data_IF_240416400991
#
_entry.id   IF_240416400991
#
_cell.length_a   1.000
_cell.length_b   1.000
_cell.length_c   1.000
_cell.angle_alpha   90.00
_cell.angle_beta   90.00
_cell.angle_gamma   90.00
#
_symmetry.space_group_name_H-M   'P 1'
#
loop_
_entity.id
_entity.type
_entity.pdbx_description
1 polymer ?
#
# COMPACT_ATOMS: atom_id res chain seq x y z
N UNK A 1 -22.99 -37.39 16.89
CA UNK A 1 -23.21 -36.18 15.77
C UNK A 1 -23.20 -34.87 16.29
N UNK A 2 -22.65 -34.08 17.48
CA UNK A 2 -22.55 -33.04 17.54
C UNK A 2 -20.83 -32.93 17.45
N UNK A 3 -19.86 -33.78 17.10
CA UNK A 3 -18.30 -33.29 17.10
C UNK A 3 -18.11 -33.30 15.27
N UNK A 4 -19.21 -33.07 14.36
CA UNK A 4 -19.91 -33.20 12.81
C UNK A 4 -20.20 -31.71 12.84
N UNK A 5 -20.89 -31.47 13.09
CA UNK A 5 -21.41 -29.73 13.51
C UNK A 5 -20.34 -28.69 13.82
N UNK A 6 -19.50 -29.05 15.02
CA UNK A 6 -18.02 -28.38 15.32
C UNK A 6 -17.27 -28.14 14.47
N UNK A 7 -17.13 -29.13 13.22
CA UNK A 7 -16.03 -28.76 12.42
C UNK A 7 -16.94 -27.84 11.06
N UNK A 8 -18.04 -27.85 10.75
CA UNK A 8 -18.58 -26.68 9.90
C UNK A 8 -18.08 -25.42 10.07
N UNK A 9 -18.16 -25.11 11.07
CA UNK A 9 -17.80 -23.12 11.62
C UNK A 9 -16.48 -22.94 11.59
N UNK A 10 -15.79 -23.63 11.50
CA UNK A 10 -14.10 -23.39 11.15
C UNK A 10 -14.20 -22.68 10.09
N UNK A 11 -14.81 -22.45 9.09
CA UNK A 11 -14.95 -22.27 7.74
C UNK A 11 -15.55 -21.02 7.25
N UNK A 12 -16.91 -20.62 8.28
CA UNK A 12 -17.67 -19.68 7.39
C UNK A 12 -16.83 -17.93 7.67
N UNK A 13 -16.40 -17.62 6.40
CA UNK A 13 -15.81 -16.65 6.45
C UNK A 13 -17.21 -15.77 6.37
N UNK A 14 -17.03 -15.05 7.61
CA UNK A 14 -18.43 -14.30 8.18
C UNK A 14 -18.62 -12.81 6.76
N UNK A 15 -19.22 -13.11 6.00
CA UNK A 15 -19.21 -12.55 4.67
C UNK A 15 -19.58 -10.54 5.15
N UNK A 16 -20.40 -10.56 5.86
CA UNK A 16 -20.17 -9.12 6.63
C UNK A 16 -19.31 -8.89 7.39
N UNK A 17 -18.48 -9.23 8.25
CA UNK A 17 -17.57 -8.83 8.66
C UNK A 17 -16.70 -7.86 7.57
N UNK A 18 -16.52 -9.14 6.28
CA UNK A 18 -15.45 -9.23 5.44
C UNK A 18 -15.77 -7.95 4.33
N UNK A 19 -16.84 -7.89 3.81
CA UNK A 19 -17.63 -6.35 3.23
C UNK A 19 -17.47 -5.60 3.76
N UNK A 20 -17.36 -5.50 5.00
CA UNK A 20 -16.71 -4.48 5.46
C UNK A 20 -15.46 -3.73 6.05
N UNK A 21 -14.84 -5.06 6.34
CA UNK A 21 -13.13 -4.61 6.21
C UNK A 21 -12.90 -4.40 4.69
N UNK A 22 -13.16 -4.80 3.50
CA UNK A 22 -12.98 -4.94 2.15
C UNK A 22 -13.46 -2.82 1.61
N UNK A 23 -14.55 -2.44 2.53
CA UNK A 23 -14.97 -1.15 1.61
C UNK A 23 -13.90 -0.09 2.52
N UNK A 24 -13.79 -1.03 3.97
CA UNK A 24 -12.18 0.20 4.36
C UNK A 24 -11.03 -0.01 4.26
N UNK A 25 -10.33 -1.09 3.45
CA UNK A 25 -9.48 -1.42 2.43
C UNK A 25 -9.39 -0.05 1.34
N UNK A 26 -10.60 -0.25 0.96
CA UNK A 26 -11.08 0.61 -0.33
C UNK A 26 -10.80 1.90 -0.26
N UNK A 27 -11.26 2.30 1.19
CA UNK A 27 -11.20 3.96 1.23
C UNK A 27 -9.76 3.94 1.77
N UNK A 28 -9.09 3.75 2.25
CA UNK A 28 -8.07 3.75 2.90
C UNK A 28 -7.17 4.05 1.99
N UNK A 29 -7.03 3.11 0.79
CA UNK A 29 -6.30 3.02 -0.32
C UNK A 29 -6.41 3.89 -1.39
N UNK A 30 -7.68 5.00 -1.48
CA UNK A 30 -7.93 6.14 -2.26
C UNK A 30 -7.40 7.06 -1.30
N UNK A 31 -7.58 7.35 0.26
CA UNK A 31 -6.43 8.29 0.76
C UNK A 31 -5.23 8.36 1.11
N UNK A 32 -4.53 7.26 0.66
CA UNK A 32 -3.01 6.72 0.51
C UNK A 32 -2.88 7.53 -0.99
N UNK A 33 -3.46 7.06 -1.96
CA UNK A 33 -3.36 7.94 -3.54
C UNK A 33 -3.45 9.16 -3.25
N UNK A 34 -4.64 9.62 -2.75
CA UNK A 34 -4.54 11.15 -2.54
C UNK A 34 -3.44 11.97 -2.22
N UNK A 35 -3.33 11.28 -0.85
CA UNK A 35 -1.83 11.98 -0.18
C UNK A 35 -0.74 11.72 -1.20
N UNK A 36 -0.42 10.66 -1.83
CA UNK A 36 0.80 9.76 -3.02
C UNK A 36 1.03 11.25 -4.23
N UNK A 37 -0.39 11.52 -4.54
CA UNK A 37 -0.26 12.36 -5.81
C UNK A 37 -0.13 13.55 -4.94
N UNK A 38 -0.62 13.98 -4.15
CA UNK A 38 -0.27 15.44 -3.47
C UNK A 38 1.10 15.63 -3.09
N UNK A 39 1.66 14.59 -2.44
CA UNK A 39 2.99 15.02 -1.97
C UNK A 39 4.40 14.41 -2.65
N UNK A 40 4.00 13.34 -3.38
CA UNK A 40 5.46 12.68 -3.83
C UNK A 40 6.15 13.19 -4.87
N UNK A 41 7.23 14.13 -4.63
CA UNK A 41 8.67 14.79 -5.35
C UNK A 41 8.60 14.08 -6.73
N UNK A 42 8.21 12.76 -7.23
CA UNK A 42 8.61 12.22 -8.54
C UNK A 42 8.16 12.88 -9.53
N UNK A 43 9.37 13.26 -10.48
CA UNK A 43 8.92 14.42 -11.73
C UNK A 43 8.70 12.94 -12.76
N UNK A 44 8.36 11.88 -12.83
CA UNK A 44 7.92 10.75 -14.01
C UNK A 44 7.41 10.11 -13.66
N UNK A 45 5.24 10.34 -13.73
CA UNK A 45 4.33 9.25 -13.59
C UNK A 45 3.70 9.31 -12.78
N UNK A 46 3.63 10.31 -12.00
CA UNK A 46 3.03 10.25 -10.08
C UNK A 46 1.35 10.16 -10.77
N UNK A 47 0.72 10.03 -11.50
CA UNK A 47 -0.63 9.68 -11.97
C UNK A 47 -0.78 8.06 -12.18
N UNK A 48 0.16 7.31 -12.82
CA UNK A 48 0.31 5.85 -13.19
C UNK A 48 0.59 5.54 -11.64
N UNK A 49 1.60 5.48 -11.22
CA UNK A 49 1.56 4.80 -9.87
C UNK A 49 0.64 4.85 -8.94
N UNK A 50 0.28 6.15 -8.61
CA UNK A 50 -1.13 6.05 -7.72
C UNK A 50 -2.12 5.97 -8.10
N UNK A 51 -2.48 5.55 -9.14
CA UNK A 51 -3.48 4.52 -9.50
C UNK A 51 -3.14 3.44 -9.19
N UNK A 52 -2.18 2.78 -9.20
CA UNK A 52 -1.90 1.33 -9.34
C UNK A 52 -2.09 1.53 -7.68
N UNK A 53 -2.14 2.31 -6.86
CA UNK A 53 -1.80 2.17 -5.25
C UNK A 53 -3.50 1.53 -4.61
N UNK A 54 -4.30 1.72 -5.12
CA UNK A 54 -5.77 1.21 -4.48
C UNK A 54 -5.86 -0.27 -5.31
N UNK A 55 -5.56 -0.35 -6.21
CA UNK A 55 -5.36 -1.78 -7.26
C UNK A 55 -4.77 -2.74 -6.60
N UNK A 56 -3.62 -2.47 -6.10
CA UNK A 56 -2.61 -3.55 -5.54
C UNK A 56 -3.06 -3.38 -4.01
N UNK A 57 -3.58 -2.55 -3.61
CA UNK A 57 -4.21 -2.90 -1.72
C UNK A 57 -5.59 -4.10 -1.68
N UNK A 58 -6.46 -3.64 -2.77
CA UNK A 58 -7.11 -4.44 -3.20
C UNK A 58 -7.36 -5.88 -3.45
N UNK A 59 -6.13 -5.81 -4.10
CA UNK A 59 -5.49 -7.21 -4.75
C UNK A 59 -5.23 -8.29 -3.97
N UNK A 60 -4.59 -7.35 -3.19
CA UNK A 60 -3.85 -8.12 -1.74
C UNK A 60 -4.74 -8.57 -0.81
N UNK A 61 -5.63 -8.00 -0.68
CA UNK A 61 -6.53 -7.87 0.17
C UNK A 61 -7.43 -9.33 -0.38
N UNK A 62 -8.01 -9.24 -1.46
CA UNK A 62 -8.68 -10.64 -1.65
C UNK A 62 -7.85 -11.87 -1.86
N UNK A 63 -6.32 -11.72 -2.45
CA UNK A 63 -5.47 -12.90 -1.68
C UNK A 63 -5.34 -13.42 -0.76
N UNK A 64 -5.13 -12.72 0.24
CA UNK A 64 -5.29 -13.07 1.51
C UNK A 64 -6.41 -13.75 2.41
N UNK A 65 -7.86 -13.11 1.63
CA UNK A 65 -8.77 -13.36 2.15
C UNK A 65 -9.01 -14.73 1.49
N UNK A 66 -8.44 -15.52 0.51
CA UNK A 66 -8.67 -16.55 -0.29
C UNK A 66 -7.79 -17.46 0.26
N UNK A 67 -6.39 -17.02 0.45
CA UNK A 67 -5.71 -17.66 1.20
C UNK A 67 -5.76 -18.16 2.47
N UNK A 68 -6.57 -17.48 3.37
CA UNK A 68 -6.81 -17.55 5.23
C UNK A 68 -7.59 -18.57 5.22
N UNK A 69 -8.35 -19.42 3.97
CA UNK A 69 -9.59 -20.12 4.05
C UNK A 69 -9.03 -21.28 4.06
N UNK A 70 -7.29 -21.85 3.45
CA UNK A 70 -6.76 -23.23 3.03
C UNK A 70 -5.49 -22.63 3.36
N UNK A 71 -5.33 -23.80 3.86
CA UNK A 71 -3.38 -23.94 4.32
C UNK A 71 -2.37 -24.27 2.96
N UNK A 72 -3.29 -25.75 2.29
CA UNK A 72 -2.50 -25.91 0.92
C UNK A 72 -2.89 -24.67 0.04
N UNK A 73 -3.90 -23.76 -0.08
CA UNK A 73 -3.60 -22.56 -1.13
C UNK A 73 -2.56 -21.57 -0.59
N UNK A 74 -2.35 -21.41 0.51
CA UNK A 74 -0.97 -20.44 1.15
C UNK A 74 -0.08 -20.88 0.25
N UNK A 75 0.23 -22.24 0.40
CA UNK A 75 1.60 -23.07 0.08
C UNK A 75 1.82 -23.10 -1.27
N UNK A 76 0.82 -23.18 -1.78
CA UNK A 76 1.13 -23.38 -3.37
C UNK A 76 1.09 -21.33 -3.97
N UNK A 77 0.36 -20.46 -3.55
CA UNK A 77 0.65 -19.09 -3.74
C UNK A 77 1.73 -18.76 -3.18
N UNK A 78 2.81 -18.95 -2.13
CA UNK A 78 3.98 -19.00 -1.90
C UNK A 78 4.88 -19.28 -3.15
N UNK A 79 4.79 -20.31 -3.38
CA UNK A 79 5.49 -21.06 -4.79
C UNK A 79 5.24 -20.39 -6.36
N UNK A 80 4.02 -19.86 -6.04
CA UNK A 80 3.40 -19.07 -7.39
C UNK A 80 4.34 -18.07 -7.23
N UNK A 81 4.43 -16.77 -6.18
CA UNK A 81 5.01 -16.08 -6.26
C UNK A 81 6.63 -15.97 -6.08
N UNK A 82 7.07 -17.32 -5.84
CA UNK A 82 8.81 -17.06 -5.98
C UNK A 82 9.14 -17.26 -7.19
N UNK A 83 8.37 -17.45 -8.29
CA UNK A 83 8.57 -17.74 -9.66
C UNK A 83 8.55 -16.29 -10.60
N UNK A 84 7.37 -15.49 -9.88
CA UNK A 84 7.42 -13.90 -10.27
C UNK A 84 8.82 -12.83 -9.94
N UNK A 85 9.50 -13.23 -11.25
CA UNK A 85 10.36 -12.24 -11.35
C UNK A 85 10.03 -10.55 -11.64
N UNK A 86 10.51 -9.71 -11.10
CA UNK A 86 10.68 -8.35 -11.56
C UNK A 86 11.34 -8.36 -12.51
N UNK A 87 11.12 -7.53 -13.71
CA UNK A 87 12.45 -7.62 -14.97
C UNK A 87 12.52 -6.02 -14.40
N UNK A 88 11.38 -4.96 -14.27
CA UNK A 88 11.72 -3.57 -13.92
C UNK A 88 12.34 -3.00 -12.65
N UNK A 89 13.40 -2.32 -12.14
CA UNK A 89 13.88 -1.79 -11.47
C UNK A 89 13.08 -0.61 -11.03
N UNK A 90 12.69 -0.36 -9.78
CA UNK A 90 11.93 0.53 -9.27
C UNK A 90 12.92 1.37 -9.21
N UNK A 91 12.56 2.62 -9.67
CA UNK A 91 13.57 3.60 -10.36
C UNK A 91 13.70 4.48 -9.06
N UNK A 92 12.56 5.17 -8.24
CA UNK A 92 12.89 5.49 -6.97
C UNK A 92 12.37 4.93 -5.59
N UNK A 93 13.13 5.09 -4.67
CA UNK A 93 13.05 4.72 -3.51
C UNK A 93 11.38 4.64 -2.55
N UNK A 94 11.55 6.34 -2.61
CA UNK A 94 10.57 6.80 -2.57
C UNK A 94 9.06 5.81 -2.72
N UNK A 95 8.56 5.58 -4.51
CA UNK A 95 7.71 4.83 -4.57
C UNK A 95 7.58 3.48 -3.99
N UNK A 96 8.46 2.73 -3.72
CA UNK A 96 8.63 1.21 -3.46
C UNK A 96 7.75 1.55 -1.85
N UNK A 97 8.32 2.50 -1.04
CA UNK A 97 7.40 2.55 0.72
C UNK A 97 6.31 2.71 0.22
N UNK A 98 5.52 3.33 -0.79
CA UNK A 98 4.19 3.38 -1.12
C UNK A 98 3.38 2.48 -1.47
N UNK A 99 4.13 1.35 -2.32
CA UNK A 99 3.87 0.18 -2.56
C UNK A 99 3.76 -0.26 -1.60
N UNK A 100 4.88 -0.62 -0.41
CA UNK A 100 4.33 -1.57 0.90
C UNK A 100 3.71 -1.20 1.69
N UNK A 101 3.25 0.28 1.56
CA UNK A 101 2.38 0.85 2.46
C UNK A 101 0.77 -0.08 1.98
N UNK A 102 0.15 -0.14 0.69
CA UNK A 102 -0.37 -0.50 0.11
C UNK A 102 -0.66 -2.07 -0.01
N UNK A 103 0.17 -2.87 0.31
CA UNK A 103 0.49 -4.23 0.67
C UNK A 103 0.00 -4.22 2.05
N UNK A 104 0.73 -3.43 2.67
CA UNK A 104 0.44 -3.60 4.00
C UNK A 104 -1.41 -3.30 4.52
N UNK A 105 -1.85 -2.04 3.90
CA UNK A 105 -3.06 -1.72 4.03
C UNK A 105 -4.08 -3.48 4.07
N UNK A 106 -3.88 -3.48 2.92
CA UNK A 106 -4.69 -4.76 1.60
C UNK A 106 -4.57 -6.30 3.25
N UNK A 107 -3.27 -6.34 3.27
CA UNK A 107 -2.93 -7.37 4.58
C UNK A 107 -3.29 -6.94 5.93
N UNK A 108 -3.73 -6.30 6.71
CA UNK A 108 -4.11 -5.52 8.14
C UNK A 108 -5.76 -5.75 7.69
N UNK A 109 -6.31 -5.24 7.12
CA UNK A 109 -8.03 -5.35 7.00
C UNK A 109 -8.54 -7.18 6.18
N UNK A 110 -7.59 -7.67 5.42
CA UNK A 110 -7.87 -9.02 5.63
C UNK A 110 -7.55 -9.84 6.64
N UNK A 111 -6.79 -9.65 7.05
CA UNK A 111 -6.50 -10.08 8.81
C UNK A 111 -7.44 -9.93 9.58
N UNK A 112 -8.23 -9.07 9.46
CA UNK A 112 -9.90 -8.38 10.22
C UNK A 112 -9.62 -7.54 11.19
N UNK A 113 -7.84 -7.05 11.52
CA UNK A 113 -7.60 -5.78 12.19
C UNK A 113 -7.98 -4.44 11.64
N UNK A 114 -8.79 -4.56 11.67
CA UNK A 114 -9.68 -3.27 11.26
C UNK A 114 -8.98 -2.04 11.77
N UNK A 115 -9.37 -1.78 13.38
CA UNK A 115 -8.77 -0.68 13.43
C UNK A 115 -7.47 0.07 14.00
N UNK A 116 -6.57 -1.46 14.08
CA UNK A 116 -4.99 -1.18 14.59
C UNK A 116 -4.73 -0.97 13.17
N UNK A 117 -5.34 -1.51 12.13
CA UNK A 117 -4.50 -1.30 10.73
C UNK A 117 -4.97 0.23 10.49
N UNK A 118 -5.98 0.90 10.81
CA UNK A 118 -6.72 2.40 10.61
C UNK A 118 -5.68 3.04 11.16
N UNK A 119 -5.55 3.23 12.17
CA UNK A 119 -4.65 3.75 13.26
C UNK A 119 -3.13 3.97 12.99
N UNK A 120 -2.10 2.95 12.46
CA UNK A 120 -1.26 2.35 12.17
C UNK A 120 -0.89 3.04 10.26
N UNK A 121 -1.82 3.32 10.26
CA UNK A 121 -1.60 3.40 8.54
C UNK A 121 -1.89 5.11 8.25
N UNK A 122 -2.40 5.66 9.34
CA UNK A 122 -2.93 7.04 9.42
C UNK A 122 -1.80 7.42 10.56
N UNK A 123 -0.91 6.89 11.32
CA UNK A 123 0.32 7.67 11.98
C UNK A 123 1.24 7.48 10.94
N UNK A 124 1.72 6.32 10.01
CA UNK A 124 2.73 6.36 9.19
C UNK A 124 2.00 7.43 7.86
N UNK A 125 1.37 7.66 7.05
CA UNK A 125 0.64 8.74 6.69
C UNK A 125 1.35 10.16 7.60
N UNK A 126 0.83 10.31 9.04
CA UNK A 126 1.66 11.76 9.81
C UNK A 126 2.72 11.88 9.72
N UNK A 127 3.82 10.87 9.96
CA UNK A 127 5.17 10.67 9.65
C UNK A 127 6.09 11.05 8.39
N UNK A 128 5.10 10.53 7.46
CA UNK A 128 5.67 11.01 6.38
C UNK A 128 5.26 12.59 5.97
N UNK A 129 4.26 12.68 6.29
CA UNK A 129 4.28 14.05 6.36
C UNK A 129 4.97 15.22 6.94
N UNK A 130 5.48 14.93 7.86
CA UNK A 130 6.18 15.51 9.11
C UNK A 130 7.09 15.46 8.15
N UNK A 131 7.96 14.41 8.15
CA UNK A 131 9.25 14.36 7.24
C UNK A 131 9.70 15.02 6.01
N UNK A 132 8.57 15.08 4.89
CA UNK A 132 8.25 15.94 3.75
C UNK A 132 8.28 17.21 4.05
N UNK A 133 7.25 17.25 4.97
CA UNK A 133 7.30 19.08 4.89
C UNK A 133 8.35 19.77 5.41
N UNK A 134 9.17 19.25 6.30
CA UNK A 134 10.57 19.53 6.56
C UNK A 134 11.84 19.42 5.51
N UNK A 135 11.80 19.05 4.47
CA UNK A 135 11.93 18.43 3.09
C UNK A 135 12.08 19.57 1.81
N UNK A 136 11.27 20.15 2.24
CA UNK A 136 10.67 21.08 1.11
C UNK A 136 11.38 22.66 1.06
N UNK A 137 12.14 22.86 2.23
CA UNK A 137 12.43 23.99 2.16
C UNK A 137 14.03 24.19 1.34
N UNK A 138 14.93 23.49 1.39
CA UNK A 138 16.45 22.39 0.91
C UNK A 138 16.97 22.50 -0.44
N UNK A 139 15.78 22.17 -1.13
CA UNK A 139 15.72 22.03 -2.48
C UNK A 139 15.01 23.18 -3.37
N UNK A 140 14.57 24.38 -3.18
CA UNK A 140 14.44 25.72 -3.77
C UNK A 140 15.88 26.23 -4.02
N UNK A 141 16.78 26.08 -2.98
CA UNK A 141 17.86 27.01 -3.06
C UNK A 141 18.90 26.62 -3.77
N UNK A 142 19.28 25.18 -3.98
CA UNK A 142 19.93 24.23 -5.17
C UNK A 142 19.48 24.78 -6.52
N UNK A 143 18.12 25.19 -6.83
CA UNK A 143 17.94 25.58 -7.97
C UNK A 143 18.01 27.06 -8.70
N UNK A 144 18.07 27.97 -7.68
CA UNK A 144 18.43 29.28 -7.63
C UNK A 144 19.58 29.72 -8.13
N UNK A 145 20.40 28.82 -7.05
CA UNK A 145 22.21 28.75 -7.40
C UNK A 145 22.50 27.99 -8.93
N UNK A 146 22.01 27.27 -9.21
CA UNK A 146 22.54 26.79 -11.03
C UNK A 146 22.24 27.95 -11.78
N UNK A 147 20.43 29.06 -11.53
CA UNK A 147 20.09 29.32 -12.80
C UNK A 147 21.06 30.71 -12.62
N UNK A 148 21.55 31.21 -11.56
CA UNK A 148 22.17 32.90 -11.07
C UNK A 148 23.48 32.24 -12.06
N UNK A 149 24.38 30.91 -12.15
CA UNK A 149 25.25 30.97 -12.32
C UNK A 149 25.37 30.81 -13.74
N UNK A 150 24.52 30.56 -14.48
CA UNK A 150 24.10 30.41 -15.70
C UNK A 150 23.89 31.85 -16.68
N UNK A 151 23.45 32.83 -15.77
CA UNK A 151 23.12 34.01 -16.16
C UNK A 151 24.36 34.78 -15.96
N UNK A 152 24.93 34.15 -15.12
CA UNK A 152 26.55 35.30 -15.36
C UNK A 152 27.67 34.76 -15.84
N UNK A 153 27.35 33.68 -16.65
CA UNK A 153 28.22 33.42 -18.16
C UNK A 153 28.19 34.18 -19.70
N UNK A 154 27.49 34.59 -19.45
CA UNK A 154 27.01 35.40 -20.78
C UNK A 154 27.62 36.84 -20.58
#
# INVERSE_FOLDING_TARGET
MNELLLSSDVFQVEIIPTLFSFILCVLMSFILRYFYIRRSFSLTGKSHIGSILPILSTVVFLVIVVVKSSLALSLGLVGALSIVRFRTPIKEPEELVYLFLAISIGLGYAAGQNLITTILTLSILLTIYFWLSNRSLSSVTEYNLILNWKDKSL
#
